data_IF_697656647279
#
_entry.id   IF_697656647279
#
_cell.length_a   1.000
_cell.length_b   1.000
_cell.length_c   1.000
_cell.angle_alpha   90.00
_cell.angle_beta   90.00
_cell.angle_gamma   90.00
#
_symmetry.space_group_name_H-M   'P 1'
#
loop_
_entity.id
_entity.type
_entity.pdbx_description
1 polymer ?
#
# COMPACT_ATOMS: atom_id res chain seq x y z
N UNK A 1 -29.48 2.65 14.76
CA UNK A 1 -28.30 1.85 13.94
C UNK A 1 -26.94 1.18 14.91
N UNK A 2 -27.02 -0.45 15.28
CA UNK A 2 -25.30 -0.35 15.79
C UNK A 2 -24.33 0.72 15.40
N UNK A 3 -23.53 1.11 16.29
CA UNK A 3 -22.48 2.26 15.92
C UNK A 3 -21.52 0.71 15.42
N UNK A 4 -20.62 0.82 14.17
CA UNK A 4 -19.67 0.11 14.24
C UNK A 4 -18.10 -0.14 14.94
N UNK A 5 -17.69 -0.77 15.67
CA UNK A 5 -16.77 -0.55 16.23
C UNK A 5 -15.47 -0.33 15.40
N UNK A 6 -14.62 0.49 16.18
CA UNK A 6 -13.70 1.74 16.11
C UNK A 6 -12.69 0.47 15.04
N UNK A 7 -11.40 1.85 14.47
CA UNK A 7 -10.82 0.62 13.74
C UNK A 7 -9.37 1.24 14.59
N UNK A 8 -8.62 0.56 15.03
CA UNK A 8 -7.02 1.17 15.62
C UNK A 8 -6.16 0.64 14.42
N UNK A 9 -5.54 1.43 13.72
CA UNK A 9 -4.83 0.70 12.87
C UNK A 9 -2.80 1.30 13.07
N UNK A 10 -1.97 0.19 12.87
CA UNK A 10 -0.65 0.44 13.66
C UNK A 10 -0.12 0.45 12.35
N UNK A 11 0.89 1.40 11.76
CA UNK A 11 1.24 1.50 10.49
C UNK A 11 2.92 1.98 10.50
N UNK A 12 3.53 1.42 10.19
CA UNK A 12 5.28 1.69 9.79
C UNK A 12 4.92 2.73 8.60
N UNK A 13 3.86 3.41 8.05
CA UNK A 13 4.11 4.26 6.63
C UNK A 13 3.37 5.56 6.97
N UNK A 14 4.11 6.68 7.28
CA UNK A 14 3.65 8.31 7.30
C UNK A 14 2.30 7.93 6.43
N UNK A 15 1.03 8.81 7.05
CA UNK A 15 0.08 9.16 5.96
C UNK A 15 0.65 9.99 5.08
N UNK A 16 1.26 10.45 5.40
CA UNK A 16 1.79 11.80 3.95
C UNK A 16 2.69 11.62 3.41
N UNK A 17 3.55 9.76 3.37
CA UNK A 17 4.47 10.13 2.69
C UNK A 17 4.10 9.48 1.35
N UNK A 18 3.04 8.54 0.47
CA UNK A 18 3.06 8.05 -0.34
C UNK A 18 1.55 7.48 -0.12
N UNK A 19 0.35 8.18 -1.41
CA UNK A 19 -0.50 7.67 -1.05
C UNK A 19 -0.86 6.22 -1.50
N UNK A 20 -1.57 5.09 -1.22
CA UNK A 20 -1.26 3.47 -1.39
C UNK A 20 -2.24 3.02 -0.32
N UNK A 21 -2.24 1.43 -0.42
CA UNK A 21 -3.52 0.75 -0.09
C UNK A 21 -3.87 1.02 1.65
N UNK A 22 -2.86 1.54 2.55
CA UNK A 22 -3.59 2.28 3.63
C UNK A 22 -4.69 3.44 3.81
N UNK A 23 -4.13 4.11 2.86
CA UNK A 23 -4.53 5.46 2.71
C UNK A 23 -6.30 5.15 1.76
N UNK A 24 -6.04 4.10 0.97
CA UNK A 24 -7.22 3.87 -0.01
C UNK A 24 -8.15 3.03 0.88
N UNK A 25 -7.74 2.38 1.86
CA UNK A 25 -8.65 1.12 2.79
C UNK A 25 -9.13 2.07 4.43
N UNK A 26 -7.84 2.86 4.85
CA UNK A 26 -8.98 3.67 5.58
C UNK A 26 -9.80 4.59 5.82
N UNK A 27 -9.82 5.46 4.54
CA UNK A 27 -10.41 6.60 4.22
C UNK A 27 -12.07 5.70 3.73
N UNK A 28 -12.12 4.23 3.26
CA UNK A 28 -13.74 3.98 3.36
C UNK A 28 -13.86 3.37 4.62
N UNK A 29 -12.68 2.32 5.05
CA UNK A 29 -13.14 2.67 6.55
C UNK A 29 -14.24 3.60 7.50
N UNK A 30 -13.25 5.08 7.59
CA UNK A 30 -13.98 6.07 7.77
C UNK A 30 -15.44 6.72 7.41
N UNK A 31 -15.54 6.10 6.43
CA UNK A 31 -17.00 6.50 6.06
C UNK A 31 -18.41 5.48 6.46
N UNK A 32 -17.72 4.62 8.09
CA UNK A 32 -18.83 3.91 8.60
C UNK A 32 -17.90 3.76 10.04
N UNK A 33 -17.18 4.35 10.51
CA UNK A 33 -16.72 3.93 11.77
C UNK A 33 -15.65 5.19 12.45
N UNK A 34 -14.95 4.82 13.18
CA UNK A 34 -14.21 5.90 13.71
C UNK A 34 -13.23 5.39 13.53
N UNK A 35 -12.03 6.21 12.64
CA UNK A 35 -10.47 4.99 12.89
C UNK A 35 -9.49 5.82 12.73
N UNK A 36 -8.14 5.59 13.59
CA UNK A 36 -7.31 6.03 14.04
C UNK A 36 -5.81 5.30 13.74
N UNK A 37 -5.36 6.08 12.99
CA UNK A 37 -4.52 5.38 11.94
C UNK A 37 -2.79 6.31 13.00
N UNK A 38 -2.43 5.32 13.66
CA UNK A 38 -1.31 5.65 14.77
C UNK A 38 -0.05 5.28 14.16
N UNK A 39 0.71 6.33 13.75
CA UNK A 39 2.20 6.13 12.91
C UNK A 39 3.23 5.75 13.99
N UNK A 40 4.39 5.39 13.20
CA UNK A 40 5.66 5.32 14.01
C UNK A 40 5.78 6.46 14.91
N UNK A 41 6.60 6.59 16.21
CA UNK A 41 6.95 7.63 16.93
C UNK A 41 8.03 9.05 16.26
N UNK A 42 7.47 9.58 16.44
CA UNK A 42 8.59 10.96 15.93
C UNK A 42 9.94 11.09 17.59
N UNK A 43 10.62 11.08 16.99
CA UNK A 43 11.60 11.94 18.53
C UNK A 43 12.05 12.99 18.37
N UNK A 44 12.10 13.89 19.89
CA UNK A 44 12.63 14.85 20.01
C UNK A 44 12.34 15.30 21.12
N UNK A 45 12.59 16.54 21.81
CA UNK A 45 13.07 16.79 22.70
C UNK A 45 11.50 17.64 24.10
N UNK A 46 10.70 17.68 23.18
CA UNK A 46 9.53 18.44 24.24
C UNK A 46 8.75 17.37 24.72
N UNK A 47 9.21 16.19 25.04
CA UNK A 47 8.23 15.01 25.99
C UNK A 47 7.69 14.40 24.89
N UNK A 48 7.25 13.56 26.12
CA UNK A 48 5.63 12.43 25.08
C UNK A 48 4.43 13.16 25.15
N UNK A 49 3.98 13.17 24.31
CA UNK A 49 2.77 13.48 23.91
C UNK A 49 1.83 12.91 22.32
N UNK A 50 0.72 12.76 22.16
CA UNK A 50 0.36 12.30 21.38
C UNK A 50 -0.72 13.31 20.44
N UNK A 51 0.13 13.62 18.92
CA UNK A 51 -0.23 14.66 17.89
C UNK A 51 -1.03 13.95 17.31
N UNK A 52 -2.82 14.46 17.59
CA UNK A 52 -3.59 14.10 16.60
C UNK A 52 -3.88 15.10 15.11
N UNK A 53 -4.82 14.50 14.13
CA UNK A 53 -5.07 15.56 13.21
C UNK A 53 -6.07 14.82 12.03
N UNK A 54 -6.87 15.36 11.98
CA UNK A 54 -8.12 14.98 10.78
C UNK A 54 -7.57 14.80 9.38
N UNK A 55 -7.67 14.04 8.77
CA UNK A 55 -7.38 13.77 7.30
C UNK A 55 -7.88 12.86 6.81
N UNK A 56 -9.08 13.25 5.73
CA UNK A 56 -9.81 12.13 4.90
C UNK A 56 -10.90 10.96 6.18
N UNK A 57 -11.56 11.80 6.96
CA UNK A 57 -12.12 11.02 7.79
C UNK A 57 -11.48 10.11 8.89
N UNK A 58 -10.36 10.28 8.83
CA UNK A 58 -9.30 9.23 9.79
C UNK A 58 -8.78 10.54 10.35
N UNK A 59 -8.16 9.86 11.85
CA UNK A 59 -7.81 10.56 12.43
C UNK A 59 -6.30 10.01 12.51
N UNK A 60 -5.66 10.86 12.77
CA UNK A 60 -3.99 10.79 12.15
C UNK A 60 -3.51 11.10 13.40
N UNK A 61 -2.93 9.53 14.04
CA UNK A 61 -2.23 9.91 15.65
C UNK A 61 -0.88 9.74 15.45
N UNK A 62 0.19 10.60 15.19
CA UNK A 62 1.73 10.84 15.48
C UNK A 62 2.13 11.14 16.89
N UNK A 63 2.23 9.75 17.50
CA UNK A 63 3.03 9.83 19.03
C UNK A 63 4.70 10.83 18.58
N UNK A 64 4.78 11.17 19.36
CA UNK A 64 5.86 12.46 20.13
C UNK A 64 6.34 11.74 21.11
N UNK A 65 7.66 11.28 20.60
CA UNK A 65 8.53 10.74 22.65
C UNK A 65 9.96 11.08 22.23
N UNK A 66 10.36 11.57 23.28
CA UNK A 66 11.77 11.75 24.09
C UNK A 66 13.14 11.24 23.32
N UNK A 67 13.69 12.22 22.31
CA UNK A 67 15.42 11.12 22.44
C UNK A 67 16.02 10.65 23.13
N UNK A 68 16.93 9.52 22.54
CA UNK A 68 17.82 9.04 23.34
C UNK A 68 17.21 7.80 24.16
N UNK A 69 16.11 7.57 24.14
CA UNK A 69 15.93 6.54 24.92
C UNK A 69 16.31 4.92 23.83
N UNK A 70 15.92 3.90 25.11
CA UNK A 70 16.08 2.57 24.32
C UNK A 70 14.96 1.84 23.48
N UNK A 71 15.51 1.09 22.74
CA UNK A 71 14.14 0.61 21.74
C UNK A 71 12.85 0.53 22.53
N UNK A 72 13.44 -0.22 23.59
CA UNK A 72 11.94 -1.06 25.13
C UNK A 72 11.40 0.09 25.58
N UNK A 73 12.05 1.31 26.05
CA UNK A 73 11.56 2.94 26.77
C UNK A 73 10.89 3.29 25.54
N UNK A 74 11.34 3.16 24.67
CA UNK A 74 10.40 3.81 23.32
C UNK A 74 9.00 3.32 23.22
N UNK A 75 9.39 2.09 22.82
CA UNK A 75 8.05 1.31 22.83
C UNK A 75 6.34 1.19 23.92
N UNK A 76 7.40 0.99 25.24
CA UNK A 76 6.28 1.24 26.60
C UNK A 76 5.93 2.46 26.84
N UNK A 77 6.75 3.75 26.14
CA UNK A 77 5.96 4.66 26.09
C UNK A 77 5.20 5.26 24.79
N UNK A 78 5.20 4.40 23.67
CA UNK A 78 4.37 4.48 22.30
C UNK A 78 3.20 4.05 22.93
N UNK A 79 3.76 2.38 23.75
CA UNK A 79 2.15 1.78 24.05
C UNK A 79 1.30 2.61 25.16
N UNK A 80 2.06 3.35 25.77
CA UNK A 80 1.03 4.23 27.07
C UNK A 80 0.24 5.20 26.45
N UNK A 81 0.78 6.39 25.05
CA UNK A 81 0.31 7.35 24.02
C UNK A 81 -0.58 6.26 23.50
N UNK A 82 -0.78 4.97 23.15
CA UNK A 82 -1.57 4.45 22.35
C UNK A 82 -2.88 3.81 23.63
N UNK A 83 -2.62 3.47 24.87
CA UNK A 83 -3.55 3.21 25.68
C UNK A 83 -3.94 4.46 26.33
N UNK A 84 -3.78 5.54 26.49
CA UNK A 84 -4.39 6.75 26.80
C UNK A 84 -5.71 7.17 25.81
N UNK A 85 -4.66 7.23 24.43
CA UNK A 85 -5.58 7.22 23.30
C UNK A 85 -7.12 6.32 23.46
N UNK A 86 -6.71 5.21 23.77
CA UNK A 86 -8.37 4.00 23.83
C UNK A 86 -8.84 4.77 25.02
N UNK A 87 -8.37 5.45 26.26
CA UNK A 87 -8.87 5.61 27.38
C UNK A 87 -9.97 7.19 27.21
N UNK A 88 -9.34 7.77 26.42
CA UNK A 88 -9.89 9.15 26.12
C UNK A 88 -10.98 9.40 25.38
N UNK A 89 -11.14 8.36 24.32
CA UNK A 89 -11.59 8.70 22.99
C UNK A 89 -13.17 7.33 23.82
N UNK A 90 -12.97 7.04 24.81
CA UNK A 90 -13.93 6.20 25.47
C UNK A 90 -14.33 4.65 24.65
N UNK A 91 -12.91 4.03 23.92
CA UNK A 91 -13.12 2.89 22.84
C UNK A 91 -13.08 1.54 23.37
N UNK A 92 -14.31 0.94 23.91
CA UNK A 92 -15.09 0.06 24.38
C UNK A 92 -14.97 -1.04 23.74
N UNK A 93 -15.04 -0.66 22.22
CA UNK A 93 -15.13 -2.10 21.35
C UNK A 93 -14.62 -1.68 19.76
N UNK A 94 -13.83 -2.01 19.57
CA UNK A 94 -12.75 -1.53 18.24
C UNK A 94 -12.23 -2.87 18.18
N UNK A 95 -11.88 -2.82 16.75
CA UNK A 95 -10.14 -4.05 15.88
C UNK A 95 -9.17 -3.23 16.01
N UNK A 96 -8.38 -3.84 15.86
CA UNK A 96 -7.14 -3.47 15.97
C UNK A 96 -6.69 -4.12 14.30
N UNK A 97 -5.97 -3.09 13.56
CA UNK A 97 -5.20 -3.33 12.44
C UNK A 97 -3.70 -3.30 12.43
N UNK A 98 -2.96 -4.45 11.91
CA UNK A 98 -1.55 -4.30 12.12
C UNK A 98 -1.17 -4.49 10.66
N UNK A 99 -0.08 -3.63 10.43
CA UNK A 99 0.65 -3.50 9.35
C UNK A 99 2.17 -3.76 9.07
N UNK A 100 2.68 -3.67 10.52
CA UNK A 100 3.59 -4.04 10.84
C UNK A 100 4.07 -5.38 11.76
N UNK A 101 4.83 -6.26 11.96
CA UNK A 101 4.65 -6.80 13.29
C UNK A 101 5.71 -6.24 14.56
N UNK A 102 6.86 -5.37 13.78
CA UNK A 102 7.32 -3.97 14.59
C UNK A 102 6.36 -3.91 15.38
N UNK A 103 5.49 -3.28 15.56
CA UNK A 103 4.53 -2.68 16.38
C UNK A 103 3.70 -3.66 17.56
N UNK A 104 3.97 -5.10 17.11
CA UNK A 104 3.00 -5.97 18.14
C UNK A 104 3.63 -5.32 19.45
N UNK A 105 4.65 -5.00 20.34
CA UNK A 105 5.05 -4.77 21.78
C UNK A 105 4.28 -3.34 21.99
N UNK A 106 3.74 -2.67 20.80
CA UNK A 106 2.98 -1.42 21.52
C UNK A 106 1.41 -1.88 21.92
N UNK A 107 0.88 -3.04 21.34
CA UNK A 107 -0.38 -3.32 21.84
C UNK A 107 -0.19 -3.95 23.25
N UNK A 108 0.53 -4.38 24.26
CA UNK A 108 0.15 -4.71 25.04
C UNK A 108 -0.84 -4.00 25.89
N UNK A 109 -1.57 -4.82 26.69
CA UNK A 109 -2.56 -4.29 27.15
C UNK A 109 -4.09 -4.20 26.78
N UNK A 110 -4.11 -4.56 25.26
CA UNK A 110 -4.91 -3.63 24.33
C UNK A 110 -5.93 -4.94 24.60
N UNK A 111 -6.98 -4.80 24.24
CA UNK A 111 -8.15 -5.73 24.06
C UNK A 111 -9.22 -5.76 22.96
N UNK A 112 -8.18 -6.20 21.88
CA UNK A 112 -9.25 -5.60 20.43
C UNK A 112 -10.38 -6.54 20.39
N UNK A 113 -11.73 -6.14 19.95
CA UNK A 113 -12.48 -7.86 19.15
C UNK A 113 -11.76 -8.48 18.50
N UNK A 114 -11.24 -8.00 17.54
CA UNK A 114 -10.59 -8.65 16.36
C UNK A 114 -8.67 -7.88 16.61
N UNK A 115 -7.89 -8.72 15.64
CA UNK A 115 -6.65 -8.29 15.56
C UNK A 115 -6.77 -8.83 14.05
N UNK A 116 -6.45 -7.90 13.28
CA UNK A 116 -6.22 -8.12 11.45
C UNK A 116 -5.08 -7.89 11.27
N UNK A 117 -4.07 -8.92 11.15
CA UNK A 117 -2.85 -8.64 10.21
C UNK A 117 -2.85 -8.44 8.50
N UNK A 118 -2.43 -7.14 8.68
CA UNK A 118 -2.77 -6.78 6.72
C UNK A 118 -1.22 -6.98 6.65
N UNK A 119 -0.54 -7.70 5.86
CA UNK A 119 0.91 -8.05 5.11
C UNK A 119 1.20 -8.00 4.32
N UNK A 120 1.28 -6.55 4.04
CA UNK A 120 1.11 -6.09 2.26
C UNK A 120 2.60 -6.65 2.17
N UNK A 121 3.39 -6.71 2.35
CA UNK A 121 4.71 -7.18 1.65
C UNK A 121 6.03 -8.36 2.67
N UNK A 122 6.68 -8.56 2.45
CA UNK A 122 7.83 -9.63 3.04
C UNK A 122 8.79 -9.14 3.68
N UNK A 123 8.51 -7.62 4.37
CA UNK A 123 9.18 -6.98 5.55
C UNK A 123 10.39 -7.28 5.78
N UNK A 124 10.33 -8.59 5.63
CA UNK A 124 12.02 -9.47 6.34
C UNK A 124 12.87 -9.73 5.75
N UNK A 125 12.46 -9.77 4.10
CA UNK A 125 13.32 -9.51 3.23
C UNK A 125 13.69 -7.87 2.46
N UNK A 126 13.26 -7.01 2.76
CA UNK A 126 14.18 -5.52 3.09
C UNK A 126 15.34 -5.60 3.70
N UNK A 127 15.94 -4.81 2.71
CA UNK A 127 17.60 -4.12 3.32
C UNK A 127 17.44 -3.88 4.87
N UNK A 128 17.97 -4.30 5.61
CA UNK A 128 18.10 -3.34 7.35
C UNK A 128 16.65 -4.20 8.20
N UNK A 129 16.21 -4.86 7.35
CA UNK A 129 15.20 -5.27 8.35
C UNK A 129 15.67 -6.07 9.52
N UNK A 130 15.25 -5.28 10.95
CA UNK A 130 15.37 -5.88 12.03
C UNK A 130 15.14 -7.63 12.16
N UNK A 131 16.14 -8.06 13.24
CA UNK A 131 16.48 -10.09 12.95
C UNK A 131 15.19 -9.92 13.90
N UNK A 132 14.40 -9.62 15.15
CA UNK A 132 13.21 -9.70 15.38
C UNK A 132 11.97 -9.46 14.81
N UNK A 133 11.97 -9.21 13.19
CA UNK A 133 10.89 -9.05 12.81
C UNK A 133 9.69 -10.35 12.63
N UNK A 134 11.06 -11.70 12.72
CA UNK A 134 9.92 -13.30 11.41
C UNK A 134 9.85 -13.38 13.34
N UNK A 135 10.52 -12.82 14.52
CA UNK A 135 9.91 -13.72 15.46
C UNK A 135 8.42 -12.89 16.03
N UNK A 136 8.30 -11.88 15.97
CA UNK A 136 7.30 -10.94 15.76
C UNK A 136 6.47 -11.04 14.48
N UNK A 137 6.64 -11.46 13.92
CA UNK A 137 5.42 -11.83 12.90
C UNK A 137 4.84 -13.15 13.14
N UNK A 138 5.58 -14.05 14.02
CA UNK A 138 5.05 -15.42 13.96
C UNK A 138 4.42 -15.51 15.13
N UNK A 139 4.52 -14.90 16.48
CA UNK A 139 4.05 -14.04 17.58
C UNK A 139 2.14 -13.23 16.85
N UNK A 140 2.25 -12.37 15.82
CA UNK A 140 0.93 -11.75 14.99
C UNK A 140 0.35 -12.93 14.39
N UNK A 141 0.70 -13.48 13.95
CA UNK A 141 -0.29 -14.39 13.51
C UNK A 141 -0.95 -15.67 14.42
N UNK A 142 -0.25 -15.93 15.38
CA UNK A 142 -1.06 -16.64 16.40
C UNK A 142 -2.03 -15.65 17.33
N UNK A 143 -1.63 -14.51 17.04
CA UNK A 143 -2.73 -13.51 17.85
C UNK A 143 -3.81 -12.83 16.60
N UNK A 144 -3.83 -12.74 15.40
CA UNK A 144 -4.71 -12.46 13.96
C UNK A 144 -5.78 -13.19 14.62
N UNK A 145 -7.11 -12.85 14.10
CA UNK A 145 -8.11 -13.73 14.13
C UNK A 145 -8.39 -13.65 12.27
N UNK A 146 -7.86 -12.71 11.45
CA UNK A 146 -8.06 -12.52 9.86
C UNK A 146 -6.66 -12.17 9.70
N UNK A 147 -5.70 -12.90 8.35
CA UNK A 147 -4.70 -12.27 7.85
C UNK A 147 -4.79 -12.15 6.39
N UNK A 148 -4.96 -10.50 5.96
CA UNK A 148 -4.83 -10.21 4.71
C UNK A 148 -3.39 -10.18 3.94
N UNK A 149 -3.10 -10.26 3.16
CA UNK A 149 -1.80 -10.59 2.05
C UNK A 149 -1.85 -9.57 1.04
N UNK A 150 -1.09 -8.53 0.81
CA UNK A 150 -0.52 -7.81 -0.40
C UNK A 150 -0.76 -8.14 -1.98
N UNK A 151 -0.40 -9.54 -2.04
CA UNK A 151 -0.62 -10.35 -3.27
C UNK A 151 -0.93 -11.70 -3.19
N UNK A 152 -1.16 -12.08 -4.61
CA UNK A 152 -0.91 -14.09 -4.33
C UNK A 152 0.06 -14.43 -4.02
N UNK A 153 1.06 -13.96 -4.83
CA UNK A 153 2.62 -14.84 -4.02
C UNK A 153 2.88 -14.68 -2.34
N UNK A 154 2.35 -13.53 -1.78
CA UNK A 154 2.73 -13.81 -0.65
C UNK A 154 1.70 -14.60 0.08
N UNK A 155 0.38 -14.62 -0.42
CA UNK A 155 -0.63 -15.38 -0.06
C UNK A 155 -0.44 -17.24 0.20
N UNK A 156 0.31 -17.52 -1.32
CA UNK A 156 0.87 -18.79 -1.60
C UNK A 156 2.20 -18.88 -0.27
N UNK A 157 2.80 -17.77 0.25
CA UNK A 157 4.02 -18.39 1.10
C UNK A 157 3.42 -18.30 2.42
N UNK A 158 1.95 -17.95 2.79
CA UNK A 158 1.44 -17.46 4.15
C UNK A 158 0.57 -18.29 4.37
N UNK A 159 -0.21 -18.89 3.96
CA UNK A 159 -1.43 -19.71 3.77
C UNK A 159 -1.85 -20.84 4.23
N UNK A 160 -0.27 -21.38 4.46
CA UNK A 160 0.00 -22.60 5.92
C UNK A 160 0.13 -22.09 7.48
N UNK A 161 0.02 -20.46 7.16
CA UNK A 161 0.80 -19.98 8.77
C UNK A 161 -0.30 -19.53 9.58
N UNK A 162 -1.54 -19.57 9.48
CA UNK A 162 -2.76 -19.03 9.78
C UNK A 162 -4.18 -19.90 9.06
N UNK A 163 -5.50 -20.39 10.10
CA UNK A 163 -6.41 -21.04 9.48
C UNK A 163 -7.20 -19.75 8.20
N UNK A 164 -7.03 -18.56 8.67
CA UNK A 164 -7.71 -17.79 8.24
C UNK A 164 -6.99 -16.31 7.61
N UNK A 165 -6.52 -16.82 6.37
CA UNK A 165 -5.70 -15.72 5.30
C UNK A 165 -6.88 -15.97 3.92
N UNK A 166 -6.79 -14.61 3.49
CA UNK A 166 -6.91 -14.18 2.54
C UNK A 166 -5.82 -13.24 1.55
N UNK A 167 -6.17 -13.58 0.39
CA UNK A 167 -5.33 -12.65 -0.65
C UNK A 167 -6.38 -11.29 -1.05
N UNK A 168 -5.62 -10.18 -1.10
CA UNK A 168 -5.82 -8.81 -1.45
C UNK A 168 -5.25 -8.13 -2.16
N UNK A 169 -5.08 -8.53 -3.18
CA UNK A 169 -3.62 -7.59 -3.80
C UNK A 169 -4.06 -6.05 -3.83
N UNK A 170 -3.26 -5.43 -4.30
CA UNK A 170 -3.92 -4.04 -4.62
C UNK A 170 -4.66 -3.99 -5.69
N UNK A 171 -5.88 -3.18 -5.52
CA UNK A 171 -7.09 -2.38 -6.31
C UNK A 171 -6.79 -0.99 -6.99
N UNK A 172 -7.53 -0.56 -7.50
CA UNK A 172 -7.31 0.46 -8.24
C UNK A 172 -8.45 1.27 -7.99
N UNK A 173 -8.09 2.91 -7.92
CA UNK A 173 -9.22 3.93 -8.37
C UNK A 173 -9.72 4.13 -10.26
N UNK A 174 -10.39 3.44 -10.52
CA UNK A 174 -10.18 3.58 -12.07
C UNK A 174 -10.66 4.73 -12.69
N UNK A 175 -11.68 5.45 -11.43
CA UNK A 175 -11.97 6.70 -12.39
C UNK A 175 -11.04 8.05 -12.25
N UNK A 176 -9.96 7.80 -11.20
CA UNK A 176 -9.16 8.52 -10.86
C UNK A 176 -8.10 8.63 -11.83
N UNK A 177 -7.70 7.39 -12.34
CA UNK A 177 -6.54 7.42 -13.49
C UNK A 177 -7.33 7.37 -14.63
N UNK A 178 -8.47 7.24 -15.29
CA UNK A 178 -8.99 6.99 -16.78
C UNK A 178 -9.01 8.20 -17.10
N UNK A 179 -8.96 9.70 -15.87
CA UNK A 179 -8.93 11.05 -16.50
C UNK A 179 -7.63 11.50 -16.83
N UNK A 180 -6.72 10.30 -17.57
CA UNK A 180 -5.37 10.52 -18.39
C UNK A 180 -5.60 10.09 -19.80
N UNK A 181 -6.55 9.82 -19.91
CA UNK A 181 -7.50 9.60 -21.26
C UNK A 181 -8.13 10.46 -21.50
N UNK A 182 -8.19 11.48 -21.04
CA UNK A 182 -9.71 12.58 -21.51
C UNK A 182 -8.84 13.90 -21.66
N UNK A 183 -7.09 13.98 -21.82
CA UNK A 183 -6.33 15.16 -22.61
C UNK A 183 -6.25 16.34 -21.31
N UNK A 184 -5.83 15.69 -20.40
CA UNK A 184 -5.08 16.50 -19.43
C UNK A 184 -3.78 17.45 -19.35
N UNK A 185 -3.79 18.42 -19.20
CA UNK A 185 -2.70 19.24 -19.43
C UNK A 185 -1.31 18.57 -18.92
N UNK A 186 -0.39 18.86 -19.75
CA UNK A 186 1.22 18.29 -19.24
C UNK A 186 1.93 18.78 -18.88
N UNK A 187 2.03 18.61 -17.53
CA UNK A 187 2.90 18.85 -16.55
C UNK A 187 4.08 19.83 -16.67
N UNK A 188 3.94 21.15 -16.08
CA UNK A 188 5.31 22.01 -16.14
C UNK A 188 6.69 21.37 -16.23
N UNK A 189 6.71 20.89 -15.30
CA UNK A 189 8.48 19.88 -15.27
C UNK A 189 8.42 19.00 -15.98
N UNK A 190 7.63 18.15 -17.07
CA UNK A 190 8.08 16.88 -18.17
C UNK A 190 7.92 17.86 -19.81
N UNK A 191 6.35 18.96 -19.73
CA UNK A 191 6.37 18.92 -20.87
C UNK A 191 7.59 19.99 -21.92
N UNK A 192 8.35 20.05 -21.77
CA UNK A 192 10.06 20.30 -22.40
C UNK A 192 10.66 18.97 -22.70
N UNK A 193 10.43 17.98 -22.29
CA UNK A 193 11.03 16.71 -22.26
C UNK A 193 10.21 16.03 -23.81
N UNK A 194 11.23 16.11 -24.66
CA UNK A 194 10.71 15.38 -26.41
C UNK A 194 10.22 13.98 -25.80
N UNK A 195 9.21 13.12 -26.80
CA UNK A 195 8.60 12.18 -26.60
C UNK A 195 9.48 11.22 -28.03
N UNK A 196 9.93 10.06 -27.44
CA UNK A 196 8.88 9.05 -26.84
C UNK A 196 9.23 9.23 -25.33
N UNK A 197 7.97 9.29 -24.61
CA UNK A 197 8.29 9.59 -23.09
C UNK A 197 8.12 7.97 -21.93
N UNK A 198 8.90 7.16 -21.54
CA UNK A 198 8.99 6.28 -20.17
C UNK A 198 9.03 6.27 -19.39
N UNK A 199 8.01 6.55 -18.52
CA UNK A 199 7.30 6.75 -16.86
C UNK A 199 7.48 5.68 -16.08
N UNK A 200 8.25 6.49 -14.69
CA UNK A 200 7.71 5.20 -13.60
C UNK A 200 6.98 6.08 -12.62
N UNK A 201 6.53 5.58 -11.40
CA UNK A 201 6.49 6.40 -10.32
C UNK A 201 6.46 5.48 -9.41
N UNK A 202 6.77 6.00 -7.84
CA UNK A 202 7.24 4.86 -6.67
C UNK A 202 8.02 5.48 -6.29
N UNK A 203 8.17 4.11 -5.29
CA UNK A 203 9.24 4.81 -4.14
C UNK A 203 10.49 4.42 -5.11
N UNK A 204 11.82 4.84 -5.11
CA UNK A 204 12.49 4.78 -5.77
C UNK A 204 13.71 4.12 -4.78
N UNK A 205 14.07 2.82 -4.68
CA UNK A 205 14.71 1.85 -3.38
C UNK A 205 15.26 0.59 -3.44
N UNK A 206 15.98 -0.34 -3.56
CA UNK A 206 16.63 -1.41 -3.39
C UNK A 206 15.38 -2.12 -4.07
N UNK A 207 14.28 -2.15 -5.02
CA UNK A 207 13.75 -2.63 -5.58
C UNK A 207 13.73 -2.13 -7.05
N UNK A 208 13.96 -0.94 -7.07
CA UNK A 208 14.21 -0.53 -8.25
C UNK A 208 15.26 -0.80 -9.33
N UNK A 209 15.34 -1.64 -10.39
CA UNK A 209 16.61 -1.76 -11.43
C UNK A 209 17.42 -0.35 -11.59
N UNK A 210 18.19 0.21 -11.35
CA UNK A 210 18.88 0.87 -11.53
C UNK A 210 19.82 0.78 -13.07
N UNK A 211 20.20 -0.84 -12.82
CA UNK A 211 21.46 -1.06 -13.85
C UNK A 211 20.51 -1.56 -15.15
N UNK A 212 19.14 -1.67 -15.37
CA UNK A 212 18.19 -2.34 -16.32
C UNK A 212 18.11 -0.82 -16.74
N UNK A 213 17.67 0.24 -15.99
CA UNK A 213 17.11 1.27 -16.61
C UNK A 213 18.93 2.65 -17.78
N UNK A 214 19.85 2.07 -16.81
CA UNK A 214 21.33 3.12 -16.52
C UNK A 214 21.42 2.25 -18.24
N UNK A 215 21.48 0.78 -18.69
CA UNK A 215 21.35 0.29 -20.01
C UNK A 215 20.90 0.55 -20.99
N UNK A 216 19.13 0.98 -20.56
CA UNK A 216 18.50 0.90 -21.77
C UNK A 216 18.69 2.25 -22.52
N UNK A 217 18.29 3.12 -20.99
CA UNK A 217 19.14 4.93 -21.28
C UNK A 217 20.40 4.85 -22.32
N UNK A 218 21.20 4.30 -21.96
CA UNK A 218 22.56 4.72 -22.87
C UNK A 218 22.32 3.79 -24.65
N UNK A 219 21.24 2.71 -25.07
CA UNK A 219 20.89 2.13 -25.99
C UNK A 219 19.74 2.82 -26.98
N UNK A 220 19.43 4.04 -26.12
CA UNK A 220 17.97 4.57 -26.86
C UNK A 220 18.00 5.83 -26.22
N UNK A 221 19.09 6.71 -26.93
CA UNK A 221 19.55 8.28 -26.05
C UNK A 221 17.78 9.19 -26.50
N UNK A 222 17.64 8.88 -27.26
CA UNK A 222 16.06 9.41 -27.90
C UNK A 222 15.07 9.82 -26.66
N UNK A 223 15.36 8.60 -26.29
CA UNK A 223 13.89 8.17 -25.36
C UNK A 223 14.27 8.56 -24.17
N UNK A 224 13.22 9.57 -23.66
CA UNK A 224 13.45 10.09 -22.24
C UNK A 224 12.44 9.38 -21.02
N UNK A 225 13.41 8.94 -19.80
CA UNK A 225 12.53 8.13 -18.68
C UNK A 225 12.84 9.14 -18.13
N UNK A 226 11.29 9.40 -17.57
CA UNK A 226 10.61 10.25 -16.59
C UNK A 226 10.70 9.60 -15.38
N UNK A 227 10.89 9.82 -14.56
CA UNK A 227 11.40 9.01 -13.15
C UNK A 227 10.80 9.90 -11.69
N UNK A 228 9.83 9.29 -11.41
CA UNK A 228 8.68 10.23 -10.28
C UNK A 228 8.53 9.34 -8.74
N UNK A 229 8.86 10.05 -8.03
CA UNK A 229 8.68 9.77 -6.20
C UNK A 229 9.78 9.97 -5.41
N UNK A 230 10.22 9.56 -4.23
CA UNK A 230 10.83 9.52 -3.64
C UNK A 230 11.92 8.80 -3.48
N UNK A 231 13.57 9.11 -2.93
CA UNK A 231 14.80 8.16 -3.61
C UNK A 231 15.06 7.76 -1.91
N UNK A 232 14.79 6.55 -1.42
CA UNK A 232 14.87 6.39 -0.11
C UNK A 232 15.56 4.81 0.25
N UNK A 233 16.55 4.53 1.36
CA UNK A 233 17.33 3.31 1.85
C UNK A 233 18.54 3.28 0.31
N UNK A 234 18.88 4.06 -0.50
CA UNK A 234 19.65 3.84 -1.46
C UNK A 234 20.75 4.80 -1.34
N UNK A 235 21.65 5.05 -1.76
CA UNK A 235 22.50 6.27 -1.59
C UNK A 235 22.16 7.38 -3.47
N UNK A 236 21.59 8.57 -2.97
CA UNK A 236 21.64 9.02 -4.75
C UNK A 236 22.83 8.98 -5.66
N UNK A 237 23.82 9.00 -5.05
CA UNK A 237 24.69 8.94 -5.87
C UNK A 237 25.17 7.33 -6.89
N UNK A 238 24.19 6.21 -6.12
CA UNK A 238 23.53 5.10 -7.14
C UNK A 238 22.89 5.53 -8.41
N UNK A 239 22.56 6.47 -8.25
CA UNK A 239 21.05 6.38 -9.58
C UNK A 239 21.99 6.64 -10.48
N UNK A 240 21.18 6.11 -11.69
CA UNK A 240 22.23 6.44 -13.04
C UNK A 240 21.86 7.68 -13.13
N UNK A 241 22.86 8.50 -14.00
CA UNK A 241 22.88 9.72 -14.47
C UNK A 241 22.73 9.96 -15.88
N UNK A 242 22.61 9.78 -17.08
CA UNK A 242 22.38 10.37 -18.32
C UNK A 242 21.31 11.62 -19.15
N UNK A 243 21.58 11.65 -20.12
CA UNK A 243 21.24 13.36 -20.30
C UNK A 243 19.70 12.85 -20.19
N UNK A 244 19.02 11.94 -20.54
CA UNK A 244 17.75 11.07 -21.01
C UNK A 244 17.27 10.70 -19.46
N UNK A 245 17.59 10.83 -18.46
CA UNK A 245 16.76 9.78 -17.56
C UNK A 245 16.74 11.08 -16.89
N UNK A 246 15.18 11.72 -16.12
CA UNK A 246 15.33 12.89 -15.52
C UNK A 246 14.14 12.04 -14.07
N UNK A 247 14.79 12.86 -13.29
CA UNK A 247 14.11 12.41 -11.61
C UNK A 247 12.86 13.79 -11.37
N UNK A 248 12.13 13.50 -11.24
CA UNK A 248 11.01 14.79 -11.24
C UNK A 248 10.27 14.89 -9.89
N UNK A 249 11.36 13.97 -8.40
CA UNK A 249 10.79 14.60 -7.31
C UNK A 249 9.35 13.45 -7.11
N UNK A 250 8.95 13.61 -6.06
CA UNK A 250 7.87 13.59 -5.58
C UNK A 250 6.54 14.18 -6.31
N UNK A 251 5.16 13.47 -6.57
CA UNK A 251 4.32 13.84 -7.13
C UNK A 251 3.23 13.58 -6.02
N UNK A 252 2.21 14.20 -5.51
CA UNK A 252 0.71 13.63 -5.49
C UNK A 252 0.22 13.28 -6.21
N UNK A 253 -0.54 12.69 -5.74
CA UNK A 253 -1.53 10.87 -5.86
C UNK A 253 -2.71 11.51 -7.13
N UNK A 254 -2.81 12.80 -6.73
CA UNK A 254 -4.14 14.06 -7.89
C UNK A 254 -3.26 14.05 -9.10
N UNK A 255 -2.16 13.90 -8.93
CA UNK A 255 -1.08 14.85 -9.80
C UNK A 255 -1.12 13.84 -11.32
N UNK A 256 -0.72 12.62 -10.85
CA UNK A 256 -0.37 11.44 -11.23
C UNK A 256 -1.29 10.88 -13.05
N UNK A 257 -2.54 11.24 -12.75
CA UNK A 257 -3.22 11.07 -14.07
C UNK A 257 -2.60 11.84 -15.60
N UNK A 258 -2.51 13.31 -15.04
CA UNK A 258 -1.69 14.02 -15.58
C UNK A 258 -0.26 14.07 -16.21
N UNK A 259 0.64 13.32 -15.86
CA UNK A 259 1.71 12.57 -15.85
C UNK A 259 1.52 11.43 -16.85
N UNK A 260 0.74 10.65 -16.58
CA UNK A 260 0.29 9.64 -17.40
C UNK A 260 -0.07 9.56 -18.55
N UNK A 261 -0.99 10.62 -18.70
CA UNK A 261 -1.65 11.17 -20.15
C UNK A 261 -0.63 11.76 -20.68
N UNK A 262 0.61 11.61 -20.61
CA UNK A 262 1.64 12.25 -21.61
C UNK A 262 2.48 11.32 -22.08
N UNK A 263 3.09 9.75 -21.02
CA UNK A 263 3.83 9.25 -21.17
C UNK A 263 3.15 7.94 -22.61
N UNK A 264 4.51 7.37 -22.80
CA UNK A 264 4.39 6.52 -24.24
C UNK A 264 4.30 5.20 -23.62
N UNK A 265 4.90 4.70 -22.68
CA UNK A 265 5.59 3.96 -22.17
C UNK A 265 5.26 3.75 -20.45
N UNK A 266 4.61 2.95 -20.12
CA UNK A 266 4.60 2.81 -18.41
C UNK A 266 5.17 1.32 -18.23
N UNK A 267 6.58 1.89 -17.26
CA UNK A 267 7.33 1.22 -16.71
C UNK A 267 7.15 1.37 -15.12
N UNK A 268 7.76 -0.93 -15.17
CA UNK A 268 7.61 -1.54 -13.95
C UNK A 268 9.51 -2.22 -13.74
N UNK A 269 10.37 -1.34 -13.89
CA UNK A 269 11.46 -2.14 -13.81
C UNK A 269 12.43 -2.48 -12.25
N UNK A 270 11.79 -3.51 -12.12
CA UNK A 270 11.87 -3.70 -10.54
C UNK A 270 13.46 -4.95 -10.81
N UNK A 271 14.28 -4.70 -9.91
CA UNK A 271 14.80 -5.48 -9.80
C UNK A 271 14.90 -7.38 -9.40
N UNK A 272 15.09 -8.24 -9.99
CA UNK A 272 14.60 -9.42 -9.13
C UNK A 272 15.80 -9.46 -8.29
N UNK A 273 15.40 -9.81 -6.92
CA UNK A 273 15.69 -9.84 -5.23
C UNK A 273 14.56 -10.07 -4.33
N UNK A 274 15.07 -10.87 -3.07
CA UNK A 274 14.59 -11.15 -1.78
C UNK A 274 13.06 -9.92 -1.98
N UNK A 275 13.06 -8.79 -1.86
CA UNK A 275 12.41 -7.54 -1.54
C UNK A 275 11.50 -7.76 -2.90
N UNK A 276 11.30 -8.09 -3.57
CA UNK A 276 10.78 -8.03 -4.98
C UNK A 276 9.96 -9.36 -5.02
N UNK A 277 10.31 -10.41 -4.51
CA UNK A 277 9.55 -11.96 -4.77
C UNK A 277 8.36 -11.81 -4.60
N UNK A 278 7.79 -10.98 -3.13
CA UNK A 278 6.45 -11.15 -2.88
C UNK A 278 5.77 -9.83 -3.27
N UNK A 279 6.54 -8.86 -4.17
CA UNK A 279 5.68 -7.44 -3.83
C UNK A 279 4.51 -7.99 -5.05
N UNK A 280 3.36 -7.46 -4.90
CA UNK A 280 1.91 -7.40 -5.74
C UNK A 280 2.10 -5.45 -6.43
N UNK A 281 2.63 -4.87 -7.62
CA UNK A 281 2.69 -3.69 -7.70
C UNK A 281 1.24 -2.64 -8.02
N UNK A 282 0.66 -1.79 -7.15
CA UNK A 282 0.10 -1.36 -7.04
C UNK A 282 -0.19 -0.51 -8.66
N UNK A 283 1.22 -0.31 -8.89
CA UNK A 283 0.59 0.75 -10.73
C UNK A 283 0.85 0.25 -11.50
N UNK A 284 0.54 -1.76 -11.39
CA UNK A 284 -0.12 -2.38 -12.64
C UNK A 284 -1.34 -1.98 -13.16
N UNK A 285 -2.03 -2.15 -12.42
CA UNK A 285 -3.14 -1.48 -12.49
C UNK A 285 -4.03 -0.25 -12.54
N UNK A 286 -2.97 0.79 -12.84
CA UNK A 286 -3.01 2.33 -12.19
C UNK A 286 -2.69 2.72 -13.70
N UNK A 287 -1.72 2.42 -14.17
CA UNK A 287 -1.28 2.19 -15.47
C UNK A 287 -2.17 2.11 -16.80
N UNK A 288 -2.60 0.75 -16.60
CA UNK A 288 -3.70 -0.30 -17.45
C UNK A 288 -5.15 0.77 -17.33
N UNK A 289 -5.71 1.51 -16.58
CA UNK A 289 -6.53 2.20 -15.87
C UNK A 289 -6.33 3.84 -16.57
N UNK A 290 -5.31 4.00 -16.97
CA UNK A 290 -4.52 5.60 -17.51
C UNK A 290 -4.67 5.10 -18.88
N UNK A 291 -4.62 3.38 -19.82
CA UNK A 291 -4.03 3.51 -21.41
C UNK A 291 -2.98 3.51 -21.47
N UNK A 292 -1.89 3.76 -20.39
CA UNK A 292 -0.62 3.12 -20.97
C UNK A 292 -0.16 1.94 -21.32
N UNK A 293 0.63 1.90 -22.40
CA UNK A 293 1.02 0.44 -22.50
C UNK A 293 2.26 0.48 -21.38
N UNK A 294 2.27 -1.07 -20.68
CA UNK A 294 2.54 -1.32 -19.31
C UNK A 294 4.39 -2.59 -20.01
N UNK A 295 5.20 -1.92 -19.46
CA UNK A 295 6.30 -2.85 -19.59
C UNK A 295 7.11 -3.52 -18.16
N UNK A 296 7.47 -4.14 -17.92
CA UNK A 296 7.82 -5.36 -16.45
C UNK A 296 8.57 -6.12 -16.65
N UNK A 297 9.70 -5.95 -15.94
CA UNK A 297 9.78 -7.08 -15.43
C UNK A 297 9.64 -7.97 -14.63
N UNK A 298 10.13 -9.42 -15.03
CA UNK A 298 9.24 -10.82 -14.09
C UNK A 298 8.88 -10.86 -12.66
N UNK A 299 8.15 -9.60 -12.38
CA UNK A 299 7.50 -10.22 -10.90
C UNK A 299 6.24 -10.86 -10.79
N UNK A 300 6.27 -12.00 -9.83
CA UNK A 300 5.33 -12.64 -10.07
C UNK A 300 3.37 -12.40 -10.16
N UNK A 301 3.42 -11.16 -9.08
CA UNK A 301 2.07 -10.92 -9.34
C UNK A 301 1.44 -9.92 -10.27
N UNK A 302 2.84 -9.77 -11.31
CA UNK A 302 2.51 -8.87 -13.08
C UNK A 302 2.63 -10.12 -13.90
N UNK A 303 3.08 -11.00 -13.58
CA UNK A 303 3.53 -12.14 -15.10
C UNK A 303 1.42 -12.93 -14.06
N UNK A 304 1.31 -13.02 -13.51
CA UNK A 304 0.11 -13.28 -13.22
C UNK A 304 -0.96 -12.34 -12.84
N UNK A 305 -2.05 -11.62 -12.84
CA UNK A 305 -2.92 -12.33 -14.36
C UNK A 305 -2.16 -11.22 -15.59
N UNK A 306 -1.80 -10.36 -15.38
CA UNK A 306 -1.14 -8.58 -16.22
C UNK A 306 -0.71 -9.72 -17.59
N UNK A 307 0.80 -10.32 -17.43
CA UNK A 307 0.96 -10.88 -18.75
C UNK A 307 0.56 -11.99 -18.91
N UNK A 308 -0.27 -12.81 -18.28
CA UNK A 308 -1.04 -14.04 -18.56
C UNK A 308 -2.21 -13.39 -19.71
N UNK A 309 -2.74 -12.48 -19.31
CA UNK A 309 -4.12 -11.76 -20.25
C UNK A 309 -3.41 -11.22 -20.91
N UNK A 310 -1.90 -10.43 -21.58
CA UNK A 310 -1.01 -9.94 -22.52
C UNK A 310 -1.45 -8.92 -22.52
N UNK A 311 -2.31 -8.01 -21.04
CA UNK A 311 -2.14 -6.59 -20.43
C UNK A 311 -0.76 -5.75 -20.20
N UNK A 312 0.29 -6.94 -19.92
CA UNK A 312 1.39 -5.88 -19.63
C UNK A 312 2.28 -6.75 -20.35
N UNK A 313 3.71 -6.36 -20.88
CA UNK A 313 4.84 -7.39 -21.52
C UNK A 313 5.81 -7.44 -20.44
N UNK A 314 6.37 -8.63 -20.42
CA UNK A 314 7.29 -8.89 -19.37
C UNK A 314 8.41 -9.42 -19.98
N UNK A 315 9.90 -8.67 -19.64
CA UNK A 315 10.89 -8.81 -20.12
C UNK A 315 12.12 -8.49 -18.78
N UNK A 316 12.93 -9.25 -18.87
CA UNK A 316 14.27 -9.53 -18.00
C UNK A 316 15.54 -9.12 -18.23
N UNK A 317 15.51 -9.07 -19.25
CA UNK A 317 16.99 -8.49 -19.93
C UNK A 317 17.16 -6.99 -20.33
N UNK A 318 17.79 -6.54 -20.66
CA UNK A 318 18.05 -5.09 -20.98
C UNK A 318 17.54 -5.18 -22.50
N UNK A 319 17.85 -6.30 -23.30
CA UNK A 319 17.41 -6.52 -24.73
C UNK A 319 15.91 -6.76 -25.01
N UNK A 320 15.50 -7.33 -24.13
CA UNK A 320 14.44 -7.53 -23.72
C UNK A 320 12.81 -7.00 -23.53
N UNK A 321 13.97 -6.04 -22.61
CA UNK A 321 13.24 -4.77 -21.88
C UNK A 321 13.24 -3.59 -23.22
N UNK A 322 14.18 -3.78 -23.83
CA UNK A 322 14.20 -2.23 -24.88
C UNK A 322 13.02 -2.62 -26.31
N UNK A 323 13.14 -4.61 -26.55
CA UNK A 323 12.15 -4.93 -27.53
C UNK A 323 10.63 -4.49 -26.95
N UNK A 324 10.56 -4.88 -25.64
CA UNK A 324 9.12 -4.51 -25.22
C UNK A 324 8.74 -3.15 -25.12
N UNK A 325 9.46 -2.52 -25.25
CA UNK A 325 8.95 -1.01 -24.74
C UNK A 325 9.16 -0.71 -26.42
N UNK A 326 9.79 -0.69 -27.29
CA UNK A 326 9.96 -0.84 -28.93
C UNK A 326 8.29 -1.27 -29.13
N UNK A 327 7.83 -2.33 -28.85
CA UNK A 327 6.84 -2.68 -29.15
C UNK A 327 5.47 -2.42 -29.15
N UNK A 328 5.33 -1.41 -27.38
CA UNK A 328 4.46 -0.84 -27.16
C UNK A 328 4.66 0.65 -27.81
N UNK A 329 5.71 1.05 -27.82
CA UNK A 329 5.59 2.48 -29.46
C UNK A 329 4.61 2.21 -30.64
N UNK A 330 4.93 1.02 -31.44
CA UNK A 330 5.02 0.47 -32.38
C UNK A 330 3.68 0.45 -32.82
N UNK A 331 2.93 -0.40 -31.20
CA UNK A 331 1.50 -0.50 -31.53
C UNK A 331 0.31 0.89 -31.09
N UNK A 332 1.09 1.99 -30.76
CA UNK A 332 0.58 3.41 -30.54
C UNK A 332 -0.59 3.67 -31.48
N UNK A 333 -1.48 3.77 -31.16
CA UNK A 333 -2.97 4.44 -32.18
C UNK A 333 -3.38 3.00 -32.83
N UNK A 334 -2.59 2.07 -32.63
CA UNK A 334 -3.29 0.65 -34.10
C UNK A 334 -4.42 0.13 -33.04
N UNK A 335 -5.21 -1.02 -34.10
CA UNK A 335 -6.07 -1.50 -33.39
C UNK A 335 -5.58 -2.66 -32.48
N UNK A 336 -4.75 -3.06 -32.52
CA UNK A 336 -4.03 -3.91 -31.02
C UNK A 336 -3.94 -3.09 -30.05
N UNK A 337 -3.67 -2.14 -29.88
CA UNK A 337 -3.44 -1.05 -28.65
C UNK A 337 -5.09 -1.01 -28.37
N UNK A 338 -5.80 -0.89 -28.75
CA UNK A 338 -7.05 -0.72 -28.61
C UNK A 338 -7.64 -1.82 -27.93
N UNK A 339 -7.31 -2.93 -28.44
CA UNK A 339 -7.98 -4.27 -27.63
C UNK A 339 -7.65 -4.77 -26.80
N UNK A 340 -6.44 -4.45 -26.63
CA UNK A 340 -5.57 -4.49 -25.24
C UNK A 340 -6.30 -3.72 -23.71
N UNK A 341 -6.69 -2.66 -24.72
CA UNK A 341 -7.21 -1.23 -23.24
C UNK A 341 -8.78 -2.19 -23.48
N UNK A 342 -9.51 -2.36 -23.82
CA UNK A 342 -10.62 -3.19 -23.31
C UNK A 342 -10.50 -4.03 -22.97
N UNK A 343 -9.67 -4.87 -23.20
CA UNK A 343 -9.27 -6.15 -22.67
C UNK A 343 -8.72 -6.13 -21.15
N UNK A 344 -8.24 -4.79 -21.14
CA UNK A 344 -7.93 -4.27 -19.46
C UNK A 344 -8.93 -3.19 -18.77
N UNK A 345 -10.13 -2.67 -19.48
CA UNK A 345 -11.00 -2.20 -18.57
C UNK A 345 -11.84 -3.50 -18.42
N UNK A 346 -12.09 -4.41 -18.98
CA UNK A 346 -13.08 -5.75 -18.42
C UNK A 346 -12.29 -5.95 -17.34
N UNK A 347 -11.06 -6.62 -17.55
CA UNK A 347 -10.58 -6.65 -16.42
C UNK A 347 -10.94 -5.91 -14.86
N UNK A 348 -10.42 -4.69 -14.98
CA UNK A 348 -10.43 -3.53 -13.80
C UNK A 348 -11.64 -3.57 -13.93
N UNK A 349 -12.76 -3.70 -14.24
CA UNK A 349 -14.11 -3.47 -13.94
C UNK A 349 -14.94 -4.22 -12.50
N UNK A 350 -13.73 -5.27 -12.59
CA UNK A 350 -13.95 -6.11 -11.37
C UNK A 350 -12.85 -5.82 -10.07
N UNK A 351 -12.30 -4.91 -10.32
CA UNK A 351 -11.32 -4.30 -8.95
C UNK A 351 -12.08 -3.35 -8.83
N UNK A 352 -11.98 -2.51 -7.62
CA UNK A 352 -12.37 -1.62 -6.85
C UNK A 352 -11.93 -1.39 -5.17
N UNK A 353 -11.82 -0.34 -4.79
CA UNK A 353 -10.96 -0.44 -3.63
C UNK A 353 -12.34 -0.39 -2.46
N UNK A 354 -13.49 -0.33 -3.28
CA UNK A 354 -14.85 -0.21 -2.25
C UNK A 354 -15.31 -1.21 -2.01
N UNK A 355 -14.76 -1.95 -2.80
CA UNK A 355 -15.32 -3.88 -2.88
C UNK A 355 -14.26 -4.49 -2.27
N UNK A 356 -12.72 -4.29 -2.58
CA UNK A 356 -11.84 -4.42 -1.17
C UNK A 356 -12.48 -4.32 -0.12
N UNK A 357 -12.55 -3.65 -0.14
CA UNK A 357 -12.86 -2.91 1.88
C UNK A 357 -14.08 -3.97 2.14
N UNK A 358 -15.23 -3.89 1.51
CA UNK A 358 -16.45 -4.44 1.42
C UNK A 358 -16.37 -5.80 2.22
N UNK A 359 -15.42 -6.24 1.43
CA UNK A 359 -14.96 -7.79 1.40
C UNK A 359 -14.14 -8.29 2.99
N UNK A 360 -13.08 -7.05 2.71
CA UNK A 360 -12.56 -7.17 3.95
C UNK A 360 -13.58 -7.05 5.28
N UNK A 361 -13.93 -6.11 5.11
CA UNK A 361 -14.82 -5.46 6.26
C UNK A 361 -15.85 -7.10 6.78
N UNK A 362 -16.47 -7.70 5.76
CA UNK A 362 -16.96 -9.00 5.82
C UNK A 362 -16.12 -10.36 7.04
N UNK A 363 -14.76 -10.00 6.36
CA UNK A 363 -14.16 -11.25 6.88
C UNK A 363 -13.84 -10.82 8.41
N UNK A 364 -13.73 -9.80 8.59
CA UNK A 364 -13.22 -8.83 9.81
C UNK A 364 -14.63 -9.23 10.99
N UNK A 365 -15.35 -9.36 10.78
CA UNK A 365 -16.94 -9.34 11.48
C UNK A 365 -16.98 -10.83 11.63
N UNK A 366 -16.72 -11.99 10.54
CA UNK A 366 -16.80 -13.16 10.95
C UNK A 366 -16.09 -13.78 11.48
N UNK A 367 -14.96 -13.18 11.50
CA UNK A 367 -13.56 -13.34 12.88
C UNK A 367 -14.20 -13.17 14.08
N UNK A 368 -14.87 -12.07 14.16
CA UNK A 368 -14.76 -11.76 15.80
C UNK A 368 -15.93 -12.78 16.32
N UNK A 369 -15.86 -12.70 17.90
CA UNK A 369 -16.32 -14.04 18.69
C UNK A 369 -17.36 -13.69 18.96
N UNK A 370 -18.41 -14.55 18.56
CA UNK A 370 -19.54 -14.73 18.79
C UNK A 370 -20.32 -14.53 19.97
N UNK A 371 -19.68 -13.94 21.20
CA UNK A 371 -20.15 -13.85 22.26
C UNK A 371 -20.23 -12.86 23.38
N UNK A 372 -20.38 -11.36 22.16
CA UNK A 372 -20.62 -10.45 23.20
C UNK A 372 -21.99 -9.39 22.68
N UNK A 373 -22.85 -10.23 22.35
CA UNK A 373 -24.35 -9.88 22.31
C UNK A 373 -24.67 -10.22 24.15
N UNK A 374 -24.33 -8.88 24.52
CA UNK A 374 -24.86 -8.90 26.30
C UNK A 374 -26.39 -8.73 26.00
N UNK A 375 -27.08 -10.03 26.59
CA UNK A 375 -28.58 -9.71 27.15
C UNK A 375 -28.87 -8.75 27.30
N UNK A 376 -30.08 -7.91 27.07
CA UNK A 376 -30.23 -6.87 27.69
C UNK A 376 -30.01 -7.35 29.62
N UNK A 377 -30.19 -6.81 30.56
CA UNK A 377 -29.94 -7.15 31.96
C UNK A 377 -31.89 -6.96 32.08
N UNK A 378 -32.53 -8.06 32.05
CA UNK A 378 -33.30 -8.30 33.18
C UNK A 378 -33.97 -7.57 34.46
N UNK A 379 -33.91 -6.22 34.60
CA UNK A 379 -34.42 -5.61 35.69
C UNK A 379 -35.50 -6.62 36.47
N UNK A 380 -35.45 -7.52 37.23
CA UNK A 380 -36.14 -8.24 37.97
C UNK A 380 -36.52 -7.18 39.11
N UNK A 381 -37.59 -6.94 38.95
CA UNK A 381 -38.38 -5.79 39.86
C UNK A 381 -38.63 -7.03 40.88
N UNK A 382 -38.14 -6.90 42.36
CA UNK A 382 -38.60 -7.24 43.30
C UNK A 382 -39.65 -6.64 43.71
N UNK A 383 -40.76 -6.86 43.54
CA UNK A 383 -41.99 -6.29 44.40
C UNK A 383 -41.80 -7.23 45.70
N UNK A 384 -41.44 -6.72 47.12
CA UNK A 384 -42.22 -7.26 48.24
C UNK A 384 -43.51 -7.31 48.06
N UNK A 385 -44.21 -8.02 48.75
CA UNK A 385 -45.28 -8.27 49.47
C UNK A 385 -45.24 -8.95 50.63
N UNK A 386 -45.64 -7.48 51.73
CA UNK A 386 -45.71 -7.52 53.41
C UNK A 386 -47.05 -8.83 53.22
N UNK A 387 -46.79 -9.42 53.81
CA UNK A 387 -47.69 -10.48 54.99
C UNK A 387 -47.24 -11.28 55.98
#
# INVERSE_FOLDING_TARGET
>A
MAVSPALIVLAHLRWDFVFQRPQHLMTRAARSRAVYYFEEPVFGEDGDQLKTRQEGGVTVCTPHIQSGLSAAESQARTARLLAELVEDEGLLDYDLWVYTPMELPVTVGLSPRVTVYDCMDELANFRGAPPELRVREAQLFDRAGVVFTGGQRLYEAKSERHPNVHAFASSVDVGHFAQARGGLPDPADQTALPRPRLGFYGVIDERFDTALIAEVAQRQPDWQFVLIGPVVKIDPAELPRAANIHYLGMKGYAELPAYLAHWDVALLPFARNAATEFISPTKTPEYLAAGVGVVSTGICDVIRPYGDLQLARIADSPDAFEAACKAVLDEAGTQAARQRQERADQYLSALSWDRTWAQMAELIEDAAPTTRRLAPASHALLTGSDD
#
